data_IF_423935716087
#
_entry.id   IF_423935716087
#
_cell.length_a   1.000
_cell.length_b   1.000
_cell.length_c   1.000
_cell.angle_alpha   90.00
_cell.angle_beta   90.00
_cell.angle_gamma   90.00
#
_symmetry.space_group_name_H-M   'P 1'
#
loop_
_entity.id
_entity.type
_entity.pdbx_description
1 polymer ?
#
# COMPACT_ATOMS: atom_id res chain seq x y z
N UNK A 1 -10.14 19.45 19.70
CA UNK A 1 -10.82 18.73 18.59
C UNK A 1 -11.78 18.13 18.42
N UNK A 2 -12.59 17.84 19.21
CA UNK A 2 -13.83 17.22 19.10
C UNK A 2 -15.00 18.15 18.88
N UNK A 3 -14.53 19.02 17.78
CA UNK A 3 -16.10 20.11 17.18
C UNK A 3 -16.65 19.22 16.08
N UNK A 4 -17.96 18.88 15.89
CA UNK A 4 -18.89 18.45 15.11
C UNK A 4 -18.36 19.24 13.31
N UNK A 5 -18.38 20.10 13.39
CA UNK A 5 -18.04 21.09 12.35
C UNK A 5 -16.17 20.68 11.85
N UNK A 6 -15.26 20.29 12.40
CA UNK A 6 -14.10 20.13 12.55
C UNK A 6 -14.23 18.78 11.90
N UNK A 7 -15.03 17.77 12.37
CA UNK A 7 -14.71 16.46 12.28
C UNK A 7 -15.68 15.97 10.82
N UNK A 8 -16.64 16.83 10.37
CA UNK A 8 -17.35 17.13 8.33
C UNK A 8 -15.99 17.34 8.24
N UNK A 9 -15.82 18.88 8.54
CA UNK A 9 -14.67 19.32 7.33
C UNK A 9 -13.37 18.05 6.99
N UNK A 10 -12.63 17.40 8.08
CA UNK A 10 -12.01 16.07 7.74
C UNK A 10 -12.68 15.04 7.18
N UNK A 11 -13.53 14.95 7.27
CA UNK A 11 -14.63 13.71 6.42
C UNK A 11 -14.44 14.19 4.92
N UNK A 12 -14.84 15.33 4.88
CA UNK A 12 -14.78 16.27 3.12
C UNK A 12 -13.93 16.27 2.67
N UNK A 13 -12.53 16.34 3.25
CA UNK A 13 -10.81 16.36 2.97
C UNK A 13 -10.72 15.07 2.42
N UNK A 14 -11.39 13.95 3.40
CA UNK A 14 -10.31 12.43 3.48
C UNK A 14 -10.84 12.08 1.85
N UNK A 15 -12.39 12.61 1.56
CA UNK A 15 -12.64 11.98 0.13
C UNK A 15 -11.92 12.61 -0.99
N UNK A 16 -11.02 13.39 -0.80
CA UNK A 16 -10.03 13.75 -1.91
C UNK A 16 -8.84 13.30 -1.51
N UNK A 17 -8.24 13.20 -0.28
CA UNK A 17 -7.00 13.01 0.47
C UNK A 17 -7.01 11.56 0.91
N UNK A 18 -7.08 10.45 0.67
CA UNK A 18 -7.04 9.29 1.60
C UNK A 18 -6.44 9.20 2.55
N UNK A 19 -4.90 9.72 2.73
CA UNK A 19 -4.65 10.15 4.47
C UNK A 19 -5.02 10.80 5.18
N UNK A 20 -5.87 11.26 4.82
CA UNK A 20 -6.32 12.46 6.12
C UNK A 20 -6.68 12.05 7.15
N UNK A 21 -8.08 10.52 7.14
CA UNK A 21 -8.40 10.29 8.28
C UNK A 21 -7.10 9.77 9.43
N UNK A 22 -6.10 8.65 8.90
CA UNK A 22 -5.32 8.75 9.36
C UNK A 22 -4.34 9.49 9.87
N UNK A 23 -4.23 11.05 9.52
CA UNK A 23 -3.40 11.58 9.84
C UNK A 23 -4.11 12.49 10.95
N UNK A 24 -5.15 12.25 11.49
CA UNK A 24 -5.83 13.04 11.90
C UNK A 24 -6.27 12.13 13.37
N UNK A 25 -6.45 10.86 12.93
CA UNK A 25 -6.45 10.01 13.87
C UNK A 25 -5.12 9.66 15.40
N UNK A 26 -3.87 10.01 14.24
CA UNK A 26 -2.85 9.91 14.85
C UNK A 26 -2.59 11.18 15.68
N UNK A 27 -2.86 12.24 15.31
CA UNK A 27 -3.15 13.50 15.94
C UNK A 27 -3.75 13.66 16.97
N UNK A 28 -5.09 13.08 16.95
CA UNK A 28 -5.67 12.87 18.11
C UNK A 28 -5.25 11.94 19.08
N UNK A 29 -4.94 10.52 18.77
CA UNK A 29 -4.37 9.64 19.71
C UNK A 29 -3.19 10.28 20.59
N UNK A 30 -2.32 11.23 19.47
CA UNK A 30 -0.77 11.50 19.94
C UNK A 30 -1.20 13.22 21.11
N UNK A 31 -2.13 13.99 20.67
CA UNK A 31 -2.53 15.18 21.65
C UNK A 31 -2.89 14.03 23.45
N UNK A 32 -3.54 12.65 22.98
CA UNK A 32 -3.89 12.26 24.37
C UNK A 32 -2.66 11.55 25.22
N UNK A 33 -1.69 11.09 24.02
CA UNK A 33 -0.61 10.72 24.84
C UNK A 33 0.39 11.67 25.42
N UNK A 34 0.96 12.98 24.63
CA UNK A 34 1.27 13.95 25.18
C UNK A 34 0.53 14.67 26.98
N UNK A 35 -1.02 14.26 26.64
CA UNK A 35 -1.39 14.70 28.06
C UNK A 35 -1.36 14.08 29.24
N UNK A 36 -0.66 12.58 28.97
CA UNK A 36 -0.30 11.90 29.96
C UNK A 36 1.42 11.97 30.36
N UNK A 37 2.20 12.75 29.36
CA UNK A 37 3.11 13.07 30.25
C UNK A 37 3.31 14.44 30.84
N UNK A 38 4.64 14.72 31.50
CA UNK A 38 4.66 15.97 32.04
C UNK A 38 6.17 16.59 31.35
N UNK A 39 6.17 17.78 31.22
CA UNK A 39 7.27 18.76 31.47
C UNK A 39 7.95 18.09 30.53
N UNK A 40 9.24 18.26 30.97
CA UNK A 40 10.65 17.92 29.32
C UNK A 40 9.95 16.08 29.35
N UNK A 41 9.35 15.36 29.65
CA UNK A 41 9.00 14.15 29.06
C UNK A 41 7.83 14.53 27.80
N UNK A 42 7.46 15.35 27.26
CA UNK A 42 6.57 16.19 26.19
C UNK A 42 7.54 16.01 24.76
N UNK A 43 8.74 17.41 25.31
CA UNK A 43 9.82 17.62 24.44
C UNK A 43 10.47 16.79 24.20
N UNK A 44 10.90 15.71 24.74
CA UNK A 44 11.85 14.68 24.76
C UNK A 44 10.85 13.08 23.50
N UNK A 45 9.48 13.59 24.09
CA UNK A 45 8.67 12.55 23.12
C UNK A 45 8.43 12.84 21.79
N UNK A 46 8.36 14.56 21.51
CA UNK A 46 8.05 14.82 20.05
C UNK A 46 9.29 15.07 19.61
N UNK A 47 10.48 15.49 20.33
CA UNK A 47 11.96 15.09 19.67
C UNK A 47 12.22 13.51 19.17
N UNK A 48 12.04 12.34 20.10
CA UNK A 48 11.85 11.11 19.60
C UNK A 48 11.02 10.91 18.67
N UNK A 49 9.91 11.18 18.58
CA UNK A 49 9.22 10.88 17.22
C UNK A 49 9.06 11.80 16.24
N UNK A 50 10.24 13.03 15.86
CA UNK A 50 10.00 14.05 14.93
C UNK A 50 9.28 14.61 14.88
N UNK A 51 8.30 14.83 16.11
CA UNK A 51 7.36 15.25 15.70
C UNK A 51 7.43 17.20 16.04
N UNK A 52 7.18 18.16 15.26
CA UNK A 52 7.90 19.37 15.50
C UNK A 52 6.35 20.16 15.12
N UNK A 53 6.32 21.21 16.49
CA UNK A 53 5.40 22.29 16.47
C UNK A 53 6.05 23.71 15.57
N UNK A 54 6.16 24.20 14.30
CA UNK A 54 5.85 25.16 13.79
C UNK A 54 5.63 26.46 14.69
N UNK A 55 4.34 26.47 15.15
CA UNK A 55 3.11 27.63 15.62
C UNK A 55 2.16 27.16 16.82
N UNK A 56 1.69 27.71 17.43
CA UNK A 56 0.48 27.27 18.91
C UNK A 56 1.07 26.06 19.04
N UNK A 57 0.33 25.18 19.47
CA UNK A 57 0.77 24.19 20.68
C UNK A 57 -0.31 22.83 20.83
N UNK A 58 0.01 21.73 20.95
CA UNK A 58 -1.04 20.77 21.92
C UNK A 58 -2.05 20.93 22.71
N UNK A 59 -1.11 22.05 23.45
CA UNK A 59 -1.87 22.18 25.00
C UNK A 59 -3.25 23.61 24.36
N UNK A 60 -3.21 24.01 23.22
CA UNK A 60 -4.09 24.76 22.60
C UNK A 60 -5.35 24.34 21.82
N UNK A 61 -5.10 22.64 21.82
CA UNK A 61 -6.52 21.96 21.33
C UNK A 61 -7.74 21.84 21.55
N UNK A 62 -8.33 22.96 23.22
CA UNK A 62 -9.28 23.05 23.81
C UNK A 62 -9.49 24.66 23.32
N UNK A 63 -9.12 25.32 22.35
CA UNK A 63 -9.80 26.61 21.93
C UNK A 63 -10.62 26.13 20.31
N UNK A 64 -10.59 24.95 19.56
CA UNK A 64 -11.21 24.62 18.98
C UNK A 64 -12.55 24.44 18.97
N UNK A 65 -13.03 25.19 17.98
CA UNK A 65 -14.83 25.55 18.16
C UNK A 65 -15.47 25.33 16.45
N UNK A 66 -16.59 26.10 16.90
CA UNK A 66 -17.02 26.33 15.37
C UNK A 66 -16.71 27.13 14.03
N UNK A 67 -15.74 27.87 14.45
CA UNK A 67 -15.12 28.65 13.58
C UNK A 67 -13.49 28.32 13.36
N UNK A 68 -12.88 27.20 13.98
CA UNK A 68 -11.79 26.58 13.73
C UNK A 68 -12.12 25.75 12.00
N UNK A 69 -10.76 25.72 11.13
CA UNK A 69 -10.14 25.00 9.84
C UNK A 69 -8.75 24.58 10.40
N UNK A 70 -9.50 23.56 9.47
CA UNK A 70 -8.34 22.42 9.40
C UNK A 70 -7.53 22.11 8.04
N UNK A 71 -6.53 21.82 7.71
CA UNK A 71 -5.85 21.75 6.67
C UNK A 71 -4.65 20.67 6.64
N UNK A 72 -4.75 19.79 5.52
CA UNK A 72 -3.46 19.12 5.74
C UNK A 72 -2.67 18.93 4.10
N UNK A 73 -1.29 18.82 4.74
CA UNK A 73 -0.40 19.15 3.60
C UNK A 73 0.67 17.43 3.83
N UNK A 74 0.75 17.16 2.71
CA UNK A 74 1.87 16.16 2.68
C UNK A 74 3.21 16.62 1.47
N UNK A 75 3.91 16.17 1.87
CA UNK A 75 5.60 16.64 1.11
C UNK A 75 6.64 15.53 1.63
N UNK A 76 7.21 15.33 1.09
CA UNK A 76 8.17 13.72 0.82
C UNK A 76 8.70 13.61 2.12
N UNK A 77 7.91 12.36 2.47
CA UNK A 77 8.21 11.81 3.91
C UNK A 77 7.71 12.22 5.20
N UNK A 78 7.14 13.22 4.99
CA UNK A 78 6.25 14.16 5.87
C UNK A 78 5.16 14.49 5.55
N UNK A 79 4.47 14.64 6.81
CA UNK A 79 3.04 14.81 6.78
C UNK A 79 3.02 16.43 7.78
N UNK A 80 1.87 17.56 7.49
CA UNK A 80 1.86 18.96 7.87
C UNK A 80 -0.04 19.00 8.17
N UNK A 81 0.00 19.39 9.27
CA UNK A 81 -1.49 19.77 9.98
C UNK A 81 -1.58 20.97 10.89
N UNK A 82 -2.22 22.12 9.83
CA UNK A 82 -2.67 23.42 10.37
C UNK A 82 -4.02 23.45 10.74
N UNK A 83 -4.26 23.70 12.26
CA UNK A 83 -5.87 24.26 12.67
C UNK A 83 -5.58 25.66 13.18
N UNK A 84 -6.33 26.23 12.10
CA UNK A 84 -6.54 27.61 12.93
C UNK A 84 -7.67 28.45 13.36
N UNK A 85 -7.84 29.40 14.56
CA UNK A 85 -8.89 30.05 14.31
C UNK A 85 -9.02 30.85 13.23
N UNK A 86 -10.37 31.95 13.29
CA UNK A 86 -10.01 33.21 12.59
C UNK A 86 -8.94 34.12 12.88
N UNK A 87 -8.44 34.63 14.33
CA UNK A 87 -7.79 35.14 14.56
C UNK A 87 -6.21 34.92 14.99
N UNK A 88 -5.84 33.48 14.85
CA UNK A 88 -5.07 32.47 15.44
C UNK A 88 -4.46 31.39 14.99
N UNK A 89 -3.28 30.99 14.93
CA UNK A 89 -2.75 30.20 14.99
C UNK A 89 -3.04 28.97 15.97
N UNK A 90 -3.75 27.87 16.33
CA UNK A 90 -4.16 26.55 17.31
C UNK A 90 -2.97 25.64 17.54
N UNK A 91 -2.85 25.59 16.29
CA UNK A 91 -1.72 24.37 16.35
C UNK A 91 -0.87 24.54 14.67
N UNK A 92 0.48 24.41 14.13
CA UNK A 92 0.67 24.14 13.36
C UNK A 92 2.13 23.07 13.51
N UNK A 93 1.85 21.88 13.03
CA UNK A 93 2.74 20.59 13.58
C UNK A 93 3.09 20.08 11.91
N UNK A 94 4.25 19.47 12.23
CA UNK A 94 4.72 18.49 11.12
C UNK A 94 5.47 17.48 11.51
N UNK A 95 4.97 16.31 11.10
CA UNK A 95 6.18 14.64 11.87
C UNK A 95 6.36 13.91 10.45
N UNK A 96 6.94 13.41 10.44
CA UNK A 96 7.21 12.00 9.81
C UNK A 96 5.83 11.10 9.02
N UNK A 97 6.11 10.88 7.84
CA UNK A 97 5.10 10.14 7.11
C UNK A 97 5.34 8.66 7.54
N UNK A 98 5.36 7.47 8.84
CA UNK A 98 5.61 6.88 8.87
C UNK A 98 4.49 5.65 9.76
N UNK A 99 4.64 4.40 8.91
CA UNK A 99 3.78 4.02 9.84
C UNK A 99 3.76 3.48 10.81
N UNK A 100 5.09 3.48 11.15
CA UNK A 100 5.31 2.83 12.76
C UNK A 100 4.66 4.06 13.67
N UNK A 101 4.61 5.63 13.37
CA UNK A 101 4.37 6.83 13.86
C UNK A 101 2.91 7.23 14.24
N UNK A 102 1.94 6.73 12.55
CA UNK A 102 0.82 7.21 12.15
C UNK A 102 0.23 5.91 13.32
N UNK A 103 0.42 4.88 13.41
CA UNK A 103 -0.47 3.60 13.99
C UNK A 103 -0.11 3.69 15.21
N UNK A 104 1.22 4.26 15.93
CA UNK A 104 1.32 4.00 17.10
C UNK A 104 2.25 2.87 17.58
N UNK A 105 2.54 1.32 16.79
CA UNK A 105 2.99 0.50 16.67
C UNK A 105 4.69 0.35 16.47
N UNK A 106 4.32 -0.47 17.20
CA UNK A 106 6.88 -0.85 16.71
C UNK A 106 6.53 -1.97 15.70
N UNK A 107 7.70 -1.76 14.81
CA UNK A 107 7.59 -2.80 13.78
C UNK A 107 7.64 -4.28 14.15
N UNK A 108 8.30 -4.79 15.15
CA UNK A 108 8.21 -5.88 15.64
C UNK A 108 6.46 -6.74 15.89
N UNK A 109 5.38 -5.52 15.68
CA UNK A 109 4.25 -5.66 16.56
C UNK A 109 3.78 -5.71 15.19
N UNK A 110 3.77 -4.71 14.36
CA UNK A 110 3.25 -4.59 12.56
C UNK A 110 3.63 -6.12 11.94
N UNK A 111 4.58 -6.44 12.06
CA UNK A 111 5.28 -7.99 11.23
C UNK A 111 4.63 -8.74 11.85
N UNK A 112 4.05 -9.10 13.41
CA UNK A 112 3.84 -10.09 13.88
C UNK A 112 2.30 -10.25 13.58
N UNK A 113 1.27 -9.21 13.38
CA UNK A 113 0.19 -8.56 13.00
C UNK A 113 -0.04 -8.68 11.30
N UNK A 114 0.76 -8.62 10.78
CA UNK A 114 0.60 -9.08 9.30
C UNK A 114 0.84 -10.73 9.28
N UNK A 115 1.75 -11.01 9.76
CA UNK A 115 1.93 -12.56 9.65
C UNK A 115 0.71 -13.40 10.31
N UNK A 116 -0.15 -12.95 11.43
CA UNK A 116 -1.26 -13.17 12.12
C UNK A 116 -2.19 -13.29 10.93
N UNK A 117 -2.39 -11.90 10.37
CA UNK A 117 -3.65 -11.76 9.47
C UNK A 117 -3.52 -13.02 8.20
N UNK A 118 -2.27 -12.55 7.49
CA UNK A 118 -1.80 -13.06 6.65
C UNK A 118 -2.08 -14.85 5.96
N UNK A 119 -2.03 -15.43 7.37
CA UNK A 119 -2.20 -16.98 7.73
C UNK A 119 -3.41 -17.29 7.36
N UNK A 120 -4.41 -16.30 8.27
CA UNK A 120 -5.99 -16.58 8.03
C UNK A 120 -6.58 -16.00 7.07
N UNK A 121 -6.13 -15.20 6.20
CA UNK A 121 -6.45 -14.63 5.34
C UNK A 121 -6.98 -15.57 4.08
N UNK A 122 -8.43 -15.40 3.90
CA UNK A 122 -9.13 -16.55 2.57
C UNK A 122 -9.17 -15.37 1.63
N UNK A 123 -9.05 -15.54 0.39
CA UNK A 123 -9.84 -14.64 -0.85
C UNK A 123 -11.26 -15.52 -0.84
N UNK A 124 -12.43 -14.74 -0.80
CA UNK A 124 -13.62 -15.31 -0.93
C UNK A 124 -14.23 -14.37 -2.31
N UNK A 125 -14.64 -15.33 -3.05
CA UNK A 125 -14.81 -15.00 -4.52
C UNK A 125 -15.94 -13.83 -4.93
N UNK A 126 -15.73 -12.63 -4.68
CA UNK A 126 -17.06 -11.87 -4.73
C UNK A 126 -17.73 -11.14 -6.33
N UNK A 127 -18.69 -11.19 -6.52
CA UNK A 127 -19.28 -11.44 -7.91
C UNK A 127 -18.55 -10.62 -8.71
N UNK A 128 -18.26 -11.03 -9.55
CA UNK A 128 -17.07 -10.43 -10.58
C UNK A 128 -17.14 -8.78 -10.75
N UNK A 129 -16.56 -8.19 -10.50
CA UNK A 129 -16.37 -6.83 -11.06
C UNK A 129 -16.63 -7.02 -11.97
N UNK A 130 -17.83 -6.25 -13.14
CA UNK A 130 -17.62 -6.01 -14.37
C UNK A 130 -16.73 -4.97 -14.78
N UNK A 131 -15.56 -5.53 -15.37
CA UNK A 131 -15.26 -4.59 -16.22
C UNK A 131 -15.66 -3.43 -17.47
N UNK A 132 -15.47 -2.57 -17.25
CA UNK A 132 -15.50 -1.67 -18.09
C UNK A 132 -15.00 -1.77 -19.32
N UNK A 133 -15.65 -1.85 -20.04
CA UNK A 133 -15.08 -2.38 -21.78
C UNK A 133 -14.58 -0.54 -21.98
N UNK A 134 -14.91 0.30 -22.11
CA UNK A 134 -14.40 1.54 -21.94
C UNK A 134 -13.68 1.95 -21.22
N UNK A 135 -12.56 1.61 -20.14
CA UNK A 135 -11.58 1.29 -19.66
C UNK A 135 -10.40 0.67 -20.42
N UNK A 136 -10.51 -0.29 -21.27
CA UNK A 136 -10.07 -1.31 -21.89
C UNK A 136 -9.62 -1.35 -23.21
N UNK A 137 -8.20 -0.82 -23.27
CA UNK A 137 -7.36 -0.47 -24.72
C UNK A 137 -7.00 -2.01 -25.22
N UNK A 138 -7.45 -2.30 -26.51
CA UNK A 138 -7.28 -3.67 -27.72
C UNK A 138 -5.74 -3.66 -28.05
N UNK A 139 -5.45 -4.60 -27.61
CA UNK A 139 -3.99 -4.71 -27.83
C UNK A 139 -4.03 -5.49 -29.31
N UNK A 140 -4.01 -4.97 -30.47
CA UNK A 140 -4.50 -5.76 -31.65
C UNK A 140 -3.60 -6.69 -32.33
N UNK A 141 -2.41 -7.25 -31.88
CA UNK A 141 -1.10 -7.84 -32.38
C UNK A 141 -1.36 -8.94 -31.42
N UNK A 142 -2.20 -9.24 -30.39
CA UNK A 142 -2.35 -10.15 -29.36
C UNK A 142 -3.33 -10.59 -28.97
N UNK A 143 -4.58 -10.17 -29.67
CA UNK A 143 -6.12 -10.83 -29.56
C UNK A 143 -6.01 -10.22 -27.57
N UNK A 144 -6.45 -9.84 -26.94
CA UNK A 144 -6.42 -9.52 -25.64
C UNK A 144 -6.62 -7.65 -25.53
N UNK A 145 -7.02 -7.32 -24.43
CA UNK A 145 -7.39 -6.05 -23.61
C UNK A 145 -6.34 -5.72 -22.86
N UNK A 146 -6.19 -4.29 -22.55
CA UNK A 146 -5.15 -3.96 -21.06
C UNK A 146 -5.87 -2.98 -20.63
N UNK A 147 -6.16 -3.06 -19.59
CA UNK A 147 -6.35 -2.25 -17.94
C UNK A 147 -4.85 -1.89 -17.89
N UNK A 148 -4.98 -0.15 -18.25
CA UNK A 148 -3.49 0.37 -18.01
C UNK A 148 -3.58 1.03 -16.55
N UNK A 149 -2.34 0.69 -15.74
CA UNK A 149 -2.15 0.88 -14.51
C UNK A 149 -1.29 2.14 -14.58
N UNK A 150 -1.16 2.39 -13.50
CA UNK A 150 0.08 3.68 -13.13
C UNK A 150 1.78 2.83 -13.03
N UNK A 151 2.54 3.67 -13.55
CA UNK A 151 3.96 3.39 -13.14
C UNK A 151 4.44 3.31 -11.64
N UNK A 152 5.55 2.53 -11.07
CA UNK A 152 5.98 2.79 -9.63
C UNK A 152 8.03 3.03 -10.18
N UNK A 153 7.72 4.39 -9.53
CA UNK A 153 9.62 4.62 -10.03
C UNK A 153 9.88 4.61 -11.44
N UNK A 154 10.14 3.22 -12.21
CA UNK A 154 10.36 3.12 -13.49
C UNK A 154 9.16 3.27 -14.62
N UNK A 155 8.79 3.53 -15.45
CA UNK A 155 8.33 3.37 -16.10
C UNK A 155 7.74 1.55 -16.98
N UNK A 156 8.68 0.91 -16.85
CA UNK A 156 8.64 -0.76 -16.83
C UNK A 156 8.13 -1.27 -15.37
N UNK A 157 7.84 -0.78 -14.25
CA UNK A 157 7.48 -1.07 -12.86
C UNK A 157 5.53 -0.86 -13.29
N UNK A 158 5.25 -1.60 -13.53
CA UNK A 158 3.83 -1.66 -13.60
C UNK A 158 2.35 -2.27 -12.62
N UNK A 159 1.41 -1.48 -12.28
CA UNK A 159 0.29 -1.89 -12.41
C UNK A 159 -0.82 -2.37 -13.87
N UNK A 160 -0.42 -2.91 -14.70
CA UNK A 160 -0.82 -2.74 -15.63
C UNK A 160 -1.48 -4.49 -15.73
N UNK A 161 -3.18 -4.88 -15.90
CA UNK A 161 -3.72 -6.00 -16.19
C UNK A 161 -3.78 -5.85 -17.36
N UNK A 162 -4.14 -7.50 -17.80
CA UNK A 162 -4.68 -8.38 -19.11
C UNK A 162 -5.77 -9.31 -19.12
N UNK A 163 -6.75 -8.84 -20.36
CA UNK A 163 -8.07 -9.42 -20.32
C UNK A 163 -8.46 -9.93 -21.65
N UNK A 164 -8.50 -11.17 -21.53
CA UNK A 164 -9.73 -12.00 -22.50
C UNK A 164 -10.91 -11.57 -22.56
N UNK A 165 -11.74 -11.22 -23.93
CA UNK A 165 -13.13 -11.28 -23.74
C UNK A 165 -14.09 -12.58 -23.73
N UNK A 166 -14.58 -13.65 -22.94
CA UNK A 166 -14.96 -14.40 -23.39
C UNK A 166 -16.06 -14.39 -24.20
N UNK A 167 -16.09 -15.59 -25.23
CA UNK A 167 -17.16 -15.51 -26.24
C UNK A 167 -17.91 -15.46 -26.25
N UNK A 168 -19.03 -14.74 -27.03
CA UNK A 168 -20.21 -14.31 -27.05
C UNK A 168 -20.62 -14.45 -25.45
N UNK A 169 -20.37 -13.65 -24.29
CA UNK A 169 -20.49 -13.27 -22.96
C UNK A 169 -20.48 -11.58 -22.58
N UNK A 170 -19.92 -11.35 -23.28
CA UNK A 170 -19.48 -9.74 -23.06
C UNK A 170 -18.25 -9.94 -21.40
N UNK A 171 -18.16 -10.68 -20.99
CA UNK A 171 -17.23 -11.25 -19.46
C UNK A 171 -15.65 -11.07 -19.50
N UNK A 172 -15.26 -10.54 -19.02
CA UNK A 172 -13.59 -10.71 -19.42
C UNK A 172 -13.16 -11.59 -18.34
N UNK A 173 -11.92 -12.13 -18.50
CA UNK A 173 -11.05 -12.60 -17.60
C UNK A 173 -9.69 -12.88 -17.74
N UNK A 174 -9.12 -12.48 -16.33
CA UNK A 174 -7.68 -12.57 -16.92
C UNK A 174 -6.82 -13.26 -17.75
N UNK A 175 -6.10 -13.18 -18.47
CA UNK A 175 -5.06 -13.68 -19.86
C UNK A 175 -4.18 -14.57 -18.89
N UNK A 176 -4.51 -15.61 -19.00
CA UNK A 176 -3.70 -17.27 -18.41
C UNK A 176 -3.31 -17.90 -19.04
N UNK A 177 -1.87 -17.93 -20.03
CA UNK A 177 -1.47 -18.64 -21.20
C UNK A 177 -0.04 -18.95 -21.01
N UNK A 178 0.84 -19.76 -21.71
CA UNK A 178 1.58 -20.20 -21.76
C UNK A 178 2.33 -18.92 -23.43
N UNK A 179 1.30 -19.03 -24.00
CA UNK A 179 1.40 -17.84 -25.76
C UNK A 179 2.39 -16.73 -24.69
N UNK A 180 1.55 -16.33 -23.73
CA UNK A 180 1.33 -14.78 -23.16
C UNK A 180 2.44 -14.72 -22.10
N UNK A 181 3.62 -15.45 -21.66
CA UNK A 181 4.05 -15.41 -20.26
C UNK A 181 3.94 -14.38 -19.81
N UNK A 182 4.62 -13.23 -20.09
CA UNK A 182 4.62 -11.49 -19.28
C UNK A 182 3.23 -11.27 -18.77
N UNK A 183 2.43 -11.34 -19.67
CA UNK A 183 1.08 -10.63 -19.52
C UNK A 183 0.67 -11.56 -18.55
N UNK A 184 0.27 -13.02 -18.65
CA UNK A 184 -0.09 -13.98 -17.74
C UNK A 184 0.57 -14.00 -16.46
N UNK A 185 1.99 -13.92 -16.25
CA UNK A 185 2.55 -13.92 -15.18
C UNK A 185 2.64 -12.35 -14.23
N UNK A 186 2.23 -11.50 -15.01
CA UNK A 186 1.53 -9.87 -14.70
C UNK A 186 0.22 -10.43 -14.10
N UNK A 187 -0.49 -11.00 -14.34
CA UNK A 187 -1.80 -11.06 -14.08
C UNK A 187 -1.79 -11.90 -12.75
N UNK A 188 -0.97 -13.00 -12.70
CA UNK A 188 -1.24 -14.05 -11.82
C UNK A 188 -0.39 -13.28 -10.27
N UNK A 189 0.63 -12.07 -10.69
CA UNK A 189 0.82 -11.48 -9.62
C UNK A 189 0.27 -10.46 -8.87
N UNK A 190 -1.26 -9.48 -9.74
CA UNK A 190 -1.56 -8.50 -9.80
C UNK A 190 -3.07 -9.20 -9.85
N UNK A 191 -3.57 -9.60 -10.22
CA UNK A 191 -4.97 -10.38 -9.98
C UNK A 191 -5.26 -11.78 -9.45
N UNK A 192 -6.46 -11.14 -8.26
CA UNK A 192 -6.72 -12.52 -7.55
C UNK A 192 -8.03 -13.24 -8.59
N UNK A 193 -8.23 -12.82 -9.74
CA UNK A 193 -9.28 -13.88 -10.66
C UNK A 193 -8.79 -14.54 -11.32
N UNK A 194 -7.11 -14.58 -11.24
CA UNK A 194 -6.35 -15.84 -12.16
C UNK A 194 -6.87 -16.78 -12.11
N UNK A 195 -6.92 -17.76 -13.15
CA UNK A 195 -7.27 -19.50 -12.85
C UNK A 195 -6.35 -20.13 -12.44
N UNK A 196 -6.86 -21.13 -11.59
CA UNK A 196 -6.15 -21.85 -11.03
C UNK A 196 -5.37 -21.66 -9.31
N UNK A 197 -5.52 -22.38 -8.64
CA UNK A 197 -4.88 -22.55 -7.38
C UNK A 197 -3.56 -22.80 -7.01
N UNK A 198 -3.10 -21.83 -7.92
CA UNK A 198 -1.25 -21.71 -7.98
C UNK A 198 -1.18 -21.19 -6.72
N UNK A 199 0.01 -21.84 -6.03
CA UNK A 199 0.74 -21.90 -4.94
C UNK A 199 1.50 -20.94 -4.40
N UNK A 200 2.06 -20.10 -3.72
CA UNK A 200 2.81 -18.80 -3.46
C UNK A 200 3.70 -19.69 -2.22
N UNK A 201 5.05 -20.08 -2.34
CA UNK A 201 5.69 -20.17 -0.92
C UNK A 201 6.41 -18.94 -0.36
N UNK A 202 6.19 -18.47 0.64
CA UNK A 202 6.53 -16.78 0.91
C UNK A 202 7.10 -17.30 1.72
N UNK A 203 8.65 -16.67 1.97
CA UNK A 203 9.76 -16.29 2.89
C UNK A 203 9.58 -14.95 3.33
N UNK A 204 8.49 -14.39 4.74
CA UNK A 204 8.44 -12.99 5.16
C UNK A 204 9.93 -12.88 6.07
N UNK A 205 10.55 -11.73 5.58
CA UNK A 205 11.29 -11.15 5.87
C UNK A 205 11.09 -10.03 7.24
N UNK A 206 11.78 -10.39 8.25
CA UNK A 206 11.91 -9.23 9.24
C UNK A 206 12.67 -8.50 9.92
N UNK A 207 12.58 -7.30 10.56
CA UNK A 207 13.80 -6.99 11.44
C UNK A 207 14.58 -8.09 12.39
N UNK A 208 15.81 -7.80 11.97
CA UNK A 208 16.75 -8.51 13.38
C UNK A 208 17.01 -9.89 12.63
N UNK A 209 16.67 -9.86 10.92
CA UNK A 209 16.89 -10.98 10.51
C UNK A 209 16.66 -12.34 10.62
N UNK A 210 14.94 -12.26 10.94
CA UNK A 210 13.99 -13.19 11.13
C UNK A 210 13.68 -13.27 9.63
N UNK A 211 12.81 -14.91 10.23
CA UNK A 211 12.06 -15.35 8.59
C UNK A 211 11.47 -16.02 8.96
N UNK A 212 10.14 -15.78 8.33
CA UNK A 212 8.96 -16.48 8.58
C UNK A 212 8.75 -17.19 7.15
N UNK A 213 8.28 -18.54 7.21
CA UNK A 213 7.70 -19.24 5.79
C UNK A 213 6.54 -19.28 6.15
N UNK A 214 5.38 -19.76 5.11
CA UNK A 214 4.35 -20.14 4.86
C UNK A 214 3.89 -20.11 3.63
N UNK A 215 3.24 -21.25 3.36
CA UNK A 215 2.45 -21.48 1.48
C UNK A 215 0.96 -20.99 1.66
N UNK A 216 0.57 -20.18 0.57
CA UNK A 216 -0.49 -19.89 0.37
C UNK A 216 -0.91 -19.88 -1.03
N UNK A 217 -2.14 -19.48 -1.40
CA UNK A 217 -2.66 -18.96 -3.24
C UNK A 217 -2.28 -17.94 -3.27
N UNK A 218 -1.76 -17.65 -4.43
CA UNK A 218 -1.25 -16.45 -5.11
C UNK A 218 -2.43 -15.45 -4.72
N UNK A 219 -3.68 -15.71 -5.09
CA UNK A 219 -4.98 -15.23 -4.83
C UNK A 219 -4.77 -14.53 -4.17
N UNK A 220 -4.90 -15.36 -2.45
CA UNK A 220 -5.22 -15.10 -1.18
C UNK A 220 -3.61 -13.43 -1.12
N UNK A 221 -3.15 -13.87 -1.32
CA UNK A 221 -1.92 -12.76 -1.35
C UNK A 221 -2.32 -11.46 -1.91
N UNK A 222 -2.75 -11.49 -3.15
CA UNK A 222 -2.77 -10.42 -3.97
C UNK A 222 -4.30 -10.20 -3.04
N UNK A 223 -5.25 -10.29 -2.75
CA UNK A 223 -6.20 -10.07 -2.18
C UNK A 223 -6.14 -9.54 -1.04
N UNK A 224 -5.36 -9.88 -0.33
CA UNK A 224 -4.68 -9.30 1.28
C UNK A 224 -4.22 -8.12 0.98
N UNK A 225 -3.04 -7.91 0.33
CA UNK A 225 -2.80 -7.02 0.07
C UNK A 225 -3.71 -5.88 -0.71
N UNK A 226 -4.65 -5.83 -1.42
CA UNK A 226 -5.60 -4.94 -1.39
C UNK A 226 -6.72 -4.55 -0.80
N UNK A 227 -6.95 -5.55 0.25
CA UNK A 227 -7.61 -5.71 1.27
C UNK A 227 -7.13 -4.91 2.26
N UNK A 228 -5.53 -4.73 2.76
CA UNK A 228 -4.65 -3.96 3.11
C UNK A 228 -4.70 -2.30 2.92
N UNK A 229 -5.56 -2.29 1.62
CA UNK A 229 -5.69 -0.58 1.06
C UNK A 229 -3.87 -0.63 -0.03
N UNK A 230 -3.30 -1.78 -0.29
CA UNK A 230 -2.38 -1.65 -0.99
C UNK A 230 -2.45 -1.77 -2.33
N UNK A 231 -1.66 -0.77 -3.11
CA UNK A 231 -1.40 -1.33 -4.82
C UNK A 231 -0.63 -2.15 -4.93
N UNK A 232 -0.45 -2.94 -5.92
CA UNK A 232 0.27 -3.73 -6.35
C UNK A 232 1.12 -3.48 -7.88
N UNK A 233 2.34 -3.51 -8.00
CA UNK A 233 3.34 -3.30 -8.96
C UNK A 233 4.03 -4.15 -9.09
N UNK A 234 4.60 -4.70 -10.46
CA UNK A 234 6.07 -5.36 -10.91
C UNK A 234 6.44 -4.99 -12.01
N UNK A 235 8.16 -5.44 -12.03
CA UNK A 235 9.02 -5.48 -13.05
C UNK A 235 9.29 -6.79 -13.24
N UNK A 236 9.82 -7.27 -14.51
CA UNK A 236 10.81 -8.05 -15.05
C UNK A 236 12.04 -7.64 -14.62
N UNK A 237 12.69 -8.84 -13.67
CA UNK A 237 14.17 -8.87 -13.64
C UNK A 237 15.18 -9.51 -14.79
N UNK A 238 14.63 -10.71 -14.87
CA UNK A 238 15.44 -11.82 -15.74
C UNK A 238 14.28 -12.90 -16.52
N UNK A 239 13.71 -12.67 -17.69
CA UNK A 239 13.62 -14.48 -18.40
C UNK A 239 14.65 -15.82 -18.38
N UNK A 240 14.37 -16.58 -17.73
CA UNK A 240 15.23 -17.97 -18.30
C UNK A 240 14.59 -19.00 -18.60
N UNK A 241 14.75 -20.02 -19.06
CA UNK A 241 14.21 -20.90 -19.87
C UNK A 241 13.03 -21.76 -19.27
N UNK A 242 13.25 -21.77 -17.75
CA UNK A 242 12.07 -22.59 -17.30
C UNK A 242 11.45 -21.49 -16.53
N UNK A 243 11.79 -20.30 -16.41
CA UNK A 243 11.24 -19.10 -14.92
C UNK A 243 10.99 -17.85 -15.64
N UNK A 244 10.29 -17.29 -14.45
CA UNK A 244 10.93 -15.68 -14.43
C UNK A 244 10.68 -15.36 -13.42
N UNK A 245 12.00 -13.94 -13.30
CA UNK A 245 11.97 -13.28 -12.21
C UNK A 245 11.66 -12.35 -12.32
N UNK A 246 10.76 -11.85 -11.02
CA UNK A 246 10.22 -10.27 -11.16
C UNK A 246 10.28 -9.82 -9.45
N UNK A 247 10.48 -8.49 -9.64
CA UNK A 247 10.25 -7.64 -8.12
C UNK A 247 8.81 -7.59 -8.20
N UNK A 248 8.06 -7.30 -7.09
CA UNK A 248 6.52 -7.25 -6.97
C UNK A 248 6.26 -6.15 -5.64
N UNK A 249 6.10 -4.91 -6.23
CA UNK A 249 6.13 -3.29 -5.05
C UNK A 249 4.95 -3.34 -4.67
N UNK A 250 4.50 -3.66 -3.24
CA UNK A 250 3.08 -3.59 -2.76
C UNK A 250 3.23 -2.43 -1.61
N UNK A 251 2.63 -1.15 -2.41
CA UNK A 251 2.63 0.05 -1.90
C UNK A 251 1.39 0.42 -1.16
N UNK A 252 1.58 1.24 0.12
CA UNK A 252 0.51 1.57 0.93
C UNK A 252 0.73 2.93 0.86
N UNK A 253 0.09 3.95 0.05
CA UNK A 253 0.40 5.51 0.13
C UNK A 253 -0.10 6.38 1.13
N UNK A 254 -1.09 6.09 1.63
CA UNK A 254 -1.76 6.51 3.23
C UNK A 254 -1.05 6.00 4.86
N UNK A 255 0.29 4.85 4.71
CA UNK A 255 0.54 4.56 5.46
C UNK A 255 2.28 4.55 5.18
N UNK A 256 2.83 5.19 4.08
CA UNK A 256 3.62 5.58 3.43
C UNK A 256 4.51 4.02 3.71
N UNK A 257 4.42 2.93 3.61
CA UNK A 257 5.32 1.93 3.44
C UNK A 257 5.21 1.23 1.95
N UNK A 258 5.98 0.27 2.01
CA UNK A 258 6.48 -0.47 0.89
C UNK A 258 6.56 -2.30 1.41
N UNK A 259 5.76 -3.46 0.46
CA UNK A 259 6.58 -4.68 1.04
C UNK A 259 6.73 -4.28 -0.56
N UNK A 260 8.29 -5.31 -0.06
CA UNK A 260 8.72 -5.74 -1.62
C UNK A 260 9.56 -6.81 -1.75
N UNK A 261 9.23 -7.42 -2.87
CA UNK A 261 9.29 -9.11 -2.76
C UNK A 261 9.89 -9.71 -3.81
N UNK A 262 10.91 -10.18 -3.90
CA UNK A 262 11.18 -11.02 -5.03
C UNK A 262 10.85 -11.98 -5.65
N UNK A 263 10.64 -12.78 -6.66
CA UNK A 263 9.61 -13.47 -6.90
C UNK A 263 10.01 -14.37 -8.11
N UNK A 264 9.72 -15.43 -7.95
CA UNK A 264 10.52 -16.63 -9.26
C UNK A 264 8.96 -17.29 -9.78
N UNK A 265 8.59 -17.46 -10.88
CA UNK A 265 7.82 -17.96 -11.56
C UNK A 265 8.18 -18.65 -12.18
N UNK A 266 7.76 -20.54 -12.05
CA UNK A 266 8.11 -21.36 -12.89
C UNK A 266 6.67 -21.44 -13.95
N UNK A 267 7.37 -21.62 -15.36
CA UNK A 267 5.91 -21.55 -16.29
C UNK A 267 5.70 -23.22 -16.77
N UNK A 268 5.52 -23.77 -15.68
CA UNK A 268 5.00 -24.74 -15.35
C UNK A 268 3.79 -24.22 -14.67
N UNK A 269 3.80 -23.23 -13.96
CA UNK A 269 2.25 -22.92 -13.82
C UNK A 269 1.39 -23.06 -14.78
N UNK A 270 1.32 -23.21 -15.97
CA UNK A 270 0.25 -22.80 -17.00
C UNK A 270 0.15 -24.07 -17.48
N UNK A 271 0.44 -25.50 -16.92
CA UNK A 271 0.30 -26.63 -17.10
C UNK A 271 0.51 -27.55 -16.24
N UNK A 272 1.01 -27.59 -15.09
CA UNK A 272 1.12 -28.19 -13.79
C UNK A 272 0.62 -27.54 -12.77
N UNK A 273 -0.64 -28.24 -12.00
CA UNK A 273 -1.47 -27.37 -11.06
C UNK A 273 -0.23 -27.77 -9.50
N UNK A 274 0.56 -28.40 -9.69
CA UNK A 274 1.61 -29.11 -8.29
C UNK A 274 2.44 -27.52 -8.35
N UNK A 275 2.32 -26.82 -9.31
CA UNK A 275 3.77 -25.88 -9.79
C UNK A 275 3.73 -24.38 -8.28
N UNK A 276 4.69 -24.47 -8.36
CA UNK A 276 4.80 -23.37 -6.63
C UNK A 276 5.80 -22.20 -7.30
N UNK A 277 5.01 -20.97 -6.78
CA UNK A 277 5.42 -19.81 -6.86
C UNK A 277 6.50 -19.46 -5.80
N UNK A 278 7.75 -18.79 -5.87
CA UNK A 278 8.92 -18.73 -4.69
C UNK A 278 8.69 -17.16 -4.39
N UNK A 279 8.37 -16.79 -3.38
CA UNK A 279 8.50 -15.24 -2.95
C UNK A 279 9.55 -14.58 -1.77
N UNK A 280 10.16 -14.33 -2.10
CA UNK A 280 10.88 -13.79 -0.74
C UNK A 280 11.07 -11.81 -0.53
N UNK A 281 9.94 -11.60 0.36
CA UNK A 281 9.66 -10.87 1.02
C UNK A 281 9.75 -9.42 2.29
N UNK A 282 10.25 -8.37 1.66
CA UNK A 282 11.09 -7.63 3.45
C UNK A 282 9.39 -6.57 3.10
N UNK A 283 9.04 -6.69 4.38
CA UNK A 283 7.57 -5.95 4.74
C UNK A 283 8.01 -4.40 5.30
N UNK A 284 6.93 -3.68 5.48
CA UNK A 284 7.09 -2.47 6.21
C UNK A 284 8.47 -1.55 6.00
N UNK A 285 8.61 -1.40 4.95
CA UNK A 285 9.98 -0.65 4.23
C UNK A 285 9.33 0.73 4.17
N UNK A 286 9.73 1.68 4.80
CA UNK A 286 9.38 3.03 4.71
C UNK A 286 9.65 3.73 2.92
N UNK A 287 8.62 4.17 2.38
CA UNK A 287 8.29 3.98 1.29
C UNK A 287 9.52 5.23 0.38
N UNK A 288 10.10 6.34 1.25
CA UNK A 288 11.01 7.15 0.99
C UNK A 288 12.27 6.69 0.88
N UNK A 289 12.49 5.51 1.70
CA UNK A 289 13.84 4.22 1.49
C UNK A 289 13.77 3.62 0.20
N UNK A 290 12.69 3.71 -0.30
CA UNK A 290 12.50 3.07 -1.97
C UNK A 290 12.68 3.73 -2.89
N UNK A 291 11.98 5.31 -3.14
CA UNK A 291 12.41 6.14 -3.65
C UNK A 291 14.00 6.66 -3.74
N UNK A 292 14.86 6.26 -2.77
CA UNK A 292 16.11 6.19 -3.05
C UNK A 292 17.00 5.44 -3.68
N UNK A 293 16.35 3.99 -3.48
CA UNK A 293 17.24 2.86 -4.73
C UNK A 293 16.89 3.36 -6.12
N UNK A 294 15.80 4.28 -6.43
CA UNK A 294 16.00 4.60 -8.04
C UNK A 294 16.42 5.90 -8.51
N UNK A 295 16.93 6.54 -7.77
CA UNK A 295 17.31 7.81 -7.94
C UNK A 295 18.76 7.73 -8.94
N UNK A 296 19.49 6.59 -9.39
CA UNK A 296 20.15 6.34 -9.78
C UNK A 296 19.97 6.35 -11.08
N UNK A 297 18.31 6.04 -11.83
CA UNK A 297 17.81 5.66 -13.23
C UNK A 297 16.93 7.00 -13.47
N UNK A 298 16.98 8.18 -12.48
CA UNK A 298 16.31 9.00 -12.76
C UNK A 298 16.91 10.08 -13.74
N UNK A 299 17.54 9.21 -14.60
CA UNK A 299 18.71 10.45 -15.97
C UNK A 299 17.21 11.18 -16.74
#
# INVERSE_FOLDING_TARGET
MRSPQLVQQVEQLAKDKPYVDVVYDFLTNYADTLKALRGKEVVRRMEYDGVEVVQGGFDRLHLVDEHTTIAFLSSKGMYGVNIHSRDFPILDVKFPSSCQLLTGKSLRVLEREFLDSLRRFRYVKSASKRLDKGALTALKQKSFYVLKGDAYHLENIRSDTYWEEKAGSGTFVPVFSADHLTESIGNLLLCEDTPGDIKLHLVVRQYGFKKHELTMLMRDWVAYCRDQGCTLYWGVESMESESLKASVFVVNDVLCYDHVMSVEVPYAVFSDKGAIVQGDVNVFIPTHNIATLFQEYEE
#
